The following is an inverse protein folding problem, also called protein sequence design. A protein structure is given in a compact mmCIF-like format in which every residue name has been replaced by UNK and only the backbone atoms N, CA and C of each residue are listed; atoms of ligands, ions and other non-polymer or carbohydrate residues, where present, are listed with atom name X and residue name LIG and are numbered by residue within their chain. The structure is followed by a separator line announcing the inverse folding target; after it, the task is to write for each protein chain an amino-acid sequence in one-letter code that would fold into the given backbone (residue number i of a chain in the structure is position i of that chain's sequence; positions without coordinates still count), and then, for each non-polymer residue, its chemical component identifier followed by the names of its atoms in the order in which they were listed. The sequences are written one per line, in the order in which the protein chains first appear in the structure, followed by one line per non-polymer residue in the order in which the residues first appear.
data_IF_654737493513
#
_entry.id   IF_654737493513
#
_cell.length_a   1.000
_cell.length_b   1.000
_cell.length_c   1.000
_cell.angle_alpha   90.00
_cell.angle_beta   90.00
_cell.angle_gamma   90.00
#
_symmetry.space_group_name_H-M   'P 1'
#
loop_
_entity.id
_entity.type
_entity.pdbx_description
1 polymer ?
#
# COMPACT_ATOMS: atom_id res chain seq x y z
N UNK A 1 -52.25 20.51 -3.32
CA UNK A 1 -51.53 20.63 -2.14
C UNK A 1 -50.65 19.63 -2.10
N UNK A 2 -49.85 19.36 -2.51
CA UNK A 2 -48.48 17.84 -2.28
C UNK A 2 -47.65 18.54 -1.38
N UNK A 3 -47.76 17.76 -0.15
CA UNK A 3 -46.93 17.77 0.83
C UNK A 3 -45.60 16.40 1.00
N UNK A 4 -44.94 16.94 0.10
CA UNK A 4 -43.70 16.35 -0.22
C UNK A 4 -43.00 16.42 1.31
N UNK A 5 -42.90 15.42 1.76
CA UNK A 5 -42.08 14.74 3.19
C UNK A 5 -40.87 14.52 2.69
N UNK A 6 -40.41 15.10 2.86
CA UNK A 6 -38.25 15.12 2.96
C UNK A 6 -38.10 13.82 3.63
N UNK A 7 -37.95 12.97 3.14
CA UNK A 7 -37.40 12.17 4.21
C UNK A 7 -36.22 12.56 4.68
N UNK A 8 -35.97 12.92 6.21
CA UNK A 8 -34.73 13.48 7.06
C UNK A 8 -33.53 11.88 6.34
N UNK A 9 -32.57 12.62 5.70
CA UNK A 9 -31.14 11.58 5.76
C UNK A 9 -30.79 11.23 7.02
N UNK A 10 -31.22 10.20 7.86
CA UNK A 10 -30.81 9.18 8.70
C UNK A 10 -29.22 9.33 8.15
N UNK A 11 -28.11 10.00 8.85
CA UNK A 11 -26.93 10.23 9.06
C UNK A 11 -25.98 8.80 9.18
N UNK A 12 -26.36 8.50 7.74
CA UNK A 12 -25.54 7.02 7.76
C UNK A 12 -23.92 7.39 8.54
N UNK A 13 -24.28 6.41 9.37
CA UNK A 13 -22.59 6.23 10.39
C UNK A 13 -21.89 5.49 9.47
N UNK A 14 -20.50 5.32 9.69
CA UNK A 14 -19.61 4.60 9.49
C UNK A 14 -19.78 3.30 9.63
N UNK A 15 -20.13 2.20 9.23
CA UNK A 15 -19.85 0.86 9.04
C UNK A 15 -18.33 0.64 9.50
N UNK A 16 -17.87 -0.13 10.81
CA UNK A 16 -17.02 -0.60 11.09
C UNK A 16 -16.66 -2.10 10.36
N UNK A 17 -15.67 -2.64 10.59
CA UNK A 17 -15.37 -3.39 9.44
C UNK A 17 -15.98 -4.88 9.44
N UNK A 18 -16.75 -5.28 11.13
CA UNK A 18 -17.40 -6.10 11.28
C UNK A 18 -18.78 -6.41 10.20
N UNK A 19 -19.34 -5.02 10.75
CA UNK A 19 -20.78 -4.68 10.00
C UNK A 19 -20.85 -4.55 8.64
N UNK A 20 -19.43 -4.40 8.19
CA UNK A 20 -19.24 -4.53 6.50
C UNK A 20 -19.15 -5.43 6.19
N UNK A 21 -18.21 -6.76 6.65
CA UNK A 21 -18.45 -7.68 6.90
C UNK A 21 -19.70 -8.93 6.49
N UNK A 22 -20.19 -8.61 7.66
CA UNK A 22 -21.94 -8.76 7.89
C UNK A 22 -22.85 -8.52 6.52
N UNK A 23 -22.73 -7.53 5.61
CA UNK A 23 -24.18 -7.11 5.16
C UNK A 23 -23.16 -7.62 4.04
N UNK A 24 -21.63 -7.93 3.45
CA UNK A 24 -21.16 -8.23 2.24
C UNK A 24 -21.27 -9.94 2.15
N UNK A 25 -20.93 -10.52 3.04
CA UNK A 25 -20.75 -12.17 3.16
C UNK A 25 -22.25 -12.65 4.10
N UNK A 26 -22.79 -11.86 4.86
CA UNK A 26 -23.46 -12.83 5.93
C UNK A 26 -22.68 -13.08 7.29
N UNK A 27 -23.83 -13.97 8.08
CA UNK A 27 -23.27 -14.77 9.47
C UNK A 27 -21.40 -14.64 9.35
N UNK A 28 -20.65 -14.72 10.15
CA UNK A 28 -19.36 -15.32 10.14
C UNK A 28 -19.27 -16.53 10.10
N UNK A 29 -18.48 -17.04 9.28
CA UNK A 29 -18.63 -18.69 9.00
C UNK A 29 -17.46 -18.91 10.17
N UNK A 30 -17.16 -20.21 10.78
CA UNK A 30 -16.44 -20.83 11.58
C UNK A 30 -14.85 -21.23 10.53
N UNK A 31 -14.69 -20.78 9.53
CA UNK A 31 -13.76 -21.09 8.61
C UNK A 31 -12.92 -19.68 8.24
N UNK A 32 -13.48 -18.43 9.24
CA UNK A 32 -13.22 -16.80 9.11
C UNK A 32 -12.85 -16.50 10.43
N UNK A 33 -11.58 -16.15 10.85
CA UNK A 33 -10.77 -16.36 12.14
C UNK A 33 -10.50 -14.84 12.07
N UNK A 34 -10.99 -13.70 13.21
CA UNK A 34 -10.32 -12.62 13.06
C UNK A 34 -9.00 -12.85 13.99
N UNK A 35 -7.79 -12.34 13.38
CA UNK A 35 -6.46 -12.78 13.98
C UNK A 35 -6.51 -11.27 14.58
N UNK A 36 -5.97 -11.09 15.93
CA UNK A 36 -5.03 -10.11 16.17
C UNK A 36 -3.27 -10.14 15.65
N UNK A 37 -3.13 -9.37 14.76
CA UNK A 37 -1.65 -9.78 14.20
C UNK A 37 -0.51 -8.74 15.09
N UNK A 38 0.48 -9.33 15.59
CA UNK A 38 1.65 -8.92 16.02
C UNK A 38 2.49 -7.60 15.88
N UNK A 39 2.12 -6.74 16.94
CA UNK A 39 3.06 -5.41 16.24
C UNK A 39 3.88 -5.53 15.33
N UNK A 40 3.86 -5.02 14.42
CA UNK A 40 4.52 -4.66 12.80
C UNK A 40 5.82 -4.35 13.25
N UNK A 41 6.99 -5.12 13.16
CA UNK A 41 8.33 -4.70 13.00
C UNK A 41 8.97 -3.81 12.91
N UNK A 42 9.05 -2.43 13.87
CA UNK A 42 9.89 -1.61 13.39
C UNK A 42 10.68 -1.50 12.19
N UNK A 43 10.69 -0.95 11.35
CA UNK A 43 11.15 -0.70 10.09
C UNK A 43 12.55 0.20 10.36
N UNK A 44 13.55 -0.32 10.03
CA UNK A 44 14.42 0.95 10.56
C UNK A 44 14.82 1.89 9.18
N UNK A 45 14.93 3.48 9.55
CA UNK A 45 15.30 4.30 8.85
C UNK A 45 16.33 3.71 7.87
N UNK A 46 16.65 3.49 6.57
CA UNK A 46 17.51 3.37 5.70
C UNK A 46 18.46 4.61 5.19
N UNK A 47 19.57 4.95 6.14
CA UNK A 47 20.14 6.01 5.63
C UNK A 47 20.68 6.42 4.79
N UNK A 48 19.92 5.37 3.26
CA UNK A 48 19.82 5.67 2.07
C UNK A 48 18.79 5.41 1.11
N UNK A 49 18.19 6.80 0.36
CA UNK A 49 16.87 6.30 -0.25
C UNK A 49 17.43 5.08 -1.52
N UNK A 50 15.87 4.49 -1.89
CA UNK A 50 15.88 3.43 -3.08
C UNK A 50 16.52 4.47 -4.64
N UNK A 51 15.97 6.06 -4.36
CA UNK A 51 16.69 6.66 -5.45
C UNK A 51 18.05 6.75 -5.67
N UNK A 52 18.80 7.45 -4.12
CA UNK A 52 20.58 6.98 -4.21
C UNK A 52 20.81 5.96 -4.38
N UNK A 53 20.62 4.89 -4.31
CA UNK A 53 20.84 3.17 -4.74
C UNK A 53 20.56 3.28 -6.19
N UNK A 54 19.45 3.70 -6.98
CA UNK A 54 19.61 3.64 -8.21
C UNK A 54 20.43 4.18 -8.72
N UNK A 55 20.76 5.83 -8.33
CA UNK A 55 21.56 6.73 -9.45
C UNK A 55 23.06 6.16 -8.81
N UNK A 56 23.14 5.90 -8.15
CA UNK A 56 25.17 5.47 -7.66
C UNK A 56 25.01 4.32 -8.23
N UNK A 57 23.82 3.30 -8.74
CA UNK A 57 24.28 2.02 -9.55
C UNK A 57 24.37 2.16 -10.78
N UNK A 58 23.72 2.78 -11.26
CA UNK A 58 23.57 3.19 -12.86
C UNK A 58 25.02 4.55 -13.38
N UNK A 59 25.78 4.79 -12.40
CA UNK A 59 26.94 5.98 -12.49
C UNK A 59 28.45 4.48 -12.10
N UNK A 60 28.11 3.56 -11.70
CA UNK A 60 28.83 2.37 -12.18
C UNK A 60 28.65 1.51 -13.12
N UNK A 61 27.72 1.51 -13.86
CA UNK A 61 27.24 1.32 -14.99
C UNK A 61 27.75 1.43 -16.09
N UNK A 62 27.74 3.01 -15.99
CA UNK A 62 28.06 4.11 -17.10
C UNK A 62 29.60 3.79 -16.76
N UNK A 63 30.52 4.26 -15.42
CA UNK A 63 31.86 4.21 -15.69
C UNK A 63 32.85 2.78 -16.11
N UNK A 64 31.34 1.44 -15.81
CA UNK A 64 32.09 0.27 -16.58
C UNK A 64 32.11 0.08 -18.07
N UNK A 65 31.02 0.32 -18.64
CA UNK A 65 30.60 0.84 -20.37
C UNK A 65 31.85 1.39 -20.85
N UNK A 66 32.34 2.53 -19.89
CA UNK A 66 33.38 3.16 -20.53
C UNK A 66 34.56 2.81 -20.33
N UNK A 67 34.95 2.15 -19.21
CA UNK A 67 36.23 1.19 -19.39
C UNK A 67 36.43 0.26 -20.28
N UNK A 68 34.75 -0.71 -20.42
CA UNK A 68 35.05 -1.67 -22.26
C UNK A 68 35.30 -0.98 -23.20
N UNK A 69 34.88 -0.21 -23.29
CA UNK A 69 34.89 0.67 -24.59
C UNK A 69 36.49 1.40 -24.63
N UNK A 70 37.18 1.77 -23.95
CA UNK A 70 38.33 2.33 -24.04
C UNK A 70 39.32 1.10 -24.14
N UNK A 71 38.79 0.06 -23.93
CA UNK A 71 39.52 -0.96 -24.21
C UNK A 71 39.64 -1.54 -25.03
N UNK A 72 38.67 -1.62 -26.61
CA UNK A 72 38.45 -1.52 -27.86
C UNK A 72 38.96 -0.70 -29.03
N UNK A 73 39.48 0.52 -28.13
CA UNK A 73 40.08 1.29 -29.35
C UNK A 73 41.46 1.20 -28.68
N UNK A 74 42.33 0.95 -29.99
CA UNK A 74 43.81 0.87 -29.76
C UNK A 74 44.60 2.32 -29.51
#
# INVERSE_FOLDING_TARGET
MGLFRRRKKTRLHELGEAEAYHHAYGAPSVEVRTVKLPPRRKRYALRVSGEDLRRRFQERLEAREDAEEGKERP
#
